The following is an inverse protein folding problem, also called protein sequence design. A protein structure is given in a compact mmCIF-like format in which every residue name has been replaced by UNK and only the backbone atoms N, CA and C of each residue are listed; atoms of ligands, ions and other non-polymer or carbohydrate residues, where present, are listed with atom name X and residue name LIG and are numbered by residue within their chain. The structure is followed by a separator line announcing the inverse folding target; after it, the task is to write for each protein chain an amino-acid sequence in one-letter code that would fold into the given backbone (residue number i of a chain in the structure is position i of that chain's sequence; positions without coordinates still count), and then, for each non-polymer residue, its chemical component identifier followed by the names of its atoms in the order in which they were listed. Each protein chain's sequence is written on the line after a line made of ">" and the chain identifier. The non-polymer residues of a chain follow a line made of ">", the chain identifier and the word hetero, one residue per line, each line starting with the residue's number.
data_IF_068973331566
#
_entry.id   IF_068973331566
#
_cell.length_a   1.000
_cell.length_b   1.000
_cell.length_c   1.000
_cell.angle_alpha   90.00
_cell.angle_beta   90.00
_cell.angle_gamma   90.00
#
_symmetry.space_group_name_H-M   'P 1'
#
loop_
_entity.id
_entity.type
_entity.pdbx_description
1 polymer ?
#
# COMPACT_ATOMS: atom_id res chain seq x y z
N UNK A 1 18.23 -22.79 -26.54
CA UNK A 1 18.02 -22.26 -24.93
C UNK A 1 16.23 -21.96 -24.87
N UNK A 2 15.48 -22.24 -24.47
CA UNK A 2 13.93 -21.69 -24.09
C UNK A 2 13.60 -20.55 -23.62
N UNK A 3 13.12 -19.59 -24.49
CA UNK A 3 12.99 -17.87 -24.43
C UNK A 3 11.75 -18.32 -23.97
N UNK A 4 11.57 -16.90 -23.00
CA UNK A 4 10.43 -16.45 -22.73
C UNK A 4 10.10 -15.22 -23.45
N UNK A 5 8.67 -15.26 -23.50
CA UNK A 5 8.06 -13.67 -24.23
C UNK A 5 7.15 -13.33 -23.04
N UNK A 6 7.27 -11.72 -23.22
CA UNK A 6 6.48 -10.76 -22.44
C UNK A 6 4.44 -11.59 -22.90
N UNK A 7 3.88 -11.60 -21.70
CA UNK A 7 2.48 -12.02 -21.99
C UNK A 7 2.03 -10.96 -22.32
N UNK A 8 2.12 -9.67 -22.57
CA UNK A 8 1.83 -8.28 -22.66
C UNK A 8 2.24 -8.03 -24.47
N UNK A 9 3.22 -7.68 -24.67
CA UNK A 9 3.59 -7.29 -25.51
C UNK A 9 4.53 -8.01 -26.55
N UNK A 10 4.97 -9.25 -26.27
CA UNK A 10 5.10 -10.50 -26.97
C UNK A 10 6.69 -10.62 -27.32
N UNK A 11 7.58 -9.51 -26.31
CA UNK A 11 8.73 -9.12 -26.57
C UNK A 11 9.57 -10.15 -26.00
N UNK A 12 10.63 -11.00 -26.51
CA UNK A 12 11.54 -12.05 -26.04
C UNK A 12 12.02 -11.15 -24.68
N UNK A 13 12.47 -12.29 -23.27
CA UNK A 13 12.45 -11.52 -22.10
C UNK A 13 13.99 -12.11 -22.52
N UNK A 14 14.75 -11.39 -22.36
CA UNK A 14 16.34 -11.48 -22.57
C UNK A 14 16.95 -10.58 -20.70
N UNK A 15 18.16 -10.76 -21.05
CA UNK A 15 18.60 -10.73 -19.69
C UNK A 15 18.30 -9.41 -19.58
N UNK A 16 18.73 -8.48 -19.93
CA UNK A 16 18.93 -6.74 -20.12
C UNK A 16 17.77 -6.21 -20.02
N UNK A 17 16.11 -7.13 -20.02
CA UNK A 17 15.31 -6.22 -19.92
C UNK A 17 14.15 -7.24 -19.13
N UNK A 18 15.04 -8.25 -18.33
CA UNK A 18 14.19 -9.53 -17.52
C UNK A 18 14.02 -8.50 -16.05
N UNK A 19 13.04 -8.81 -15.40
CA UNK A 19 12.26 -8.54 -13.95
C UNK A 19 11.47 -9.19 -13.12
N UNK A 20 11.32 -9.17 -12.01
CA UNK A 20 10.97 -9.57 -11.05
C UNK A 20 9.40 -9.56 -10.70
N UNK A 21 8.53 -9.93 -11.54
CA UNK A 21 7.08 -9.56 -11.43
C UNK A 21 6.08 -10.40 -10.45
N UNK A 22 5.53 -9.88 -9.45
CA UNK A 22 4.64 -10.84 -8.80
C UNK A 22 3.53 -11.05 -9.24
N UNK A 23 3.30 -12.47 -9.36
CA UNK A 23 2.08 -13.39 -10.02
C UNK A 23 0.70 -12.45 -9.08
N UNK A 24 0.56 -13.08 -8.05
CA UNK A 24 -0.19 -11.69 -6.72
C UNK A 24 0.49 -10.02 -6.14
N UNK A 25 -0.26 -9.56 -6.78
CA UNK A 25 1.04 -8.01 -6.25
C UNK A 25 0.62 -8.70 -4.28
N UNK A 26 2.21 -7.17 -4.12
CA UNK A 26 2.45 -7.39 -3.22
C UNK A 26 1.70 -6.75 -2.56
N UNK A 27 0.77 -5.42 -2.98
CA UNK A 27 -0.26 -4.97 -1.96
C UNK A 27 -0.80 -6.40 -1.61
N UNK A 28 -1.22 -7.18 -1.76
CA UNK A 28 -2.20 -8.58 -1.21
C UNK A 28 -1.14 -9.43 -0.72
N UNK A 29 -0.37 -9.18 -0.74
CA UNK A 29 1.16 -10.07 0.19
C UNK A 29 1.32 -10.96 -1.02
N UNK A 30 1.20 -10.71 -2.13
CA UNK A 30 2.00 -11.99 -3.02
C UNK A 30 3.54 -11.95 -3.01
N UNK A 31 3.64 -13.72 -2.91
CA UNK A 31 5.54 -14.17 -3.07
C UNK A 31 5.94 -14.90 -3.65
N UNK A 32 5.07 -15.64 -4.86
CA UNK A 32 4.96 -16.55 -5.69
C UNK A 32 5.45 -14.83 -7.23
N UNK A 33 7.02 -14.90 -7.78
CA UNK A 33 7.17 -14.35 -8.44
C UNK A 33 7.91 -14.98 -9.60
N UNK A 34 7.64 -14.49 -10.73
CA UNK A 34 8.54 -14.90 -12.11
C UNK A 34 9.19 -13.97 -12.82
N UNK A 35 10.89 -14.35 -13.45
CA UNK A 35 11.55 -13.61 -14.32
C UNK A 35 11.03 -13.85 -15.66
N UNK A 36 10.25 -14.62 -16.06
CA UNK A 36 9.74 -15.17 -17.46
C UNK A 36 8.78 -15.08 -17.89
N UNK A 37 7.90 -14.01 -17.31
CA UNK A 37 6.08 -13.80 -17.58
C UNK A 37 6.69 -12.28 -18.33
N UNK A 38 6.94 -11.87 -18.02
CA UNK A 38 6.65 -10.21 -18.62
C UNK A 38 8.47 -9.29 -18.68
N UNK A 39 8.45 -8.46 -19.49
CA UNK A 39 10.01 -7.61 -19.40
C UNK A 39 9.39 -6.25 -18.52
N UNK A 40 10.76 -5.24 -18.41
CA UNK A 40 10.93 -4.57 -17.63
C UNK A 40 9.99 -3.56 -17.92
N UNK A 41 9.98 -2.69 -19.01
CA UNK A 41 9.24 -1.77 -19.65
C UNK A 41 7.59 -2.07 -18.69
N UNK A 42 6.67 -3.30 -19.71
CA UNK A 42 5.57 -3.81 -19.18
C UNK A 42 5.33 -3.52 -17.46
N UNK A 43 6.46 -4.11 -17.27
CA UNK A 43 6.13 -4.63 -15.55
C UNK A 43 6.39 -2.61 -15.08
N UNK A 44 7.09 -1.99 -15.01
CA UNK A 44 7.10 -0.40 -14.86
C UNK A 44 5.89 0.16 -15.25
N UNK A 45 5.06 0.30 -16.32
CA UNK A 45 3.80 0.68 -16.60
C UNK A 45 2.91 -0.04 -15.89
N UNK A 46 2.63 -0.91 -16.18
CA UNK A 46 1.45 -1.60 -15.11
C UNK A 46 1.77 -1.32 -13.82
N UNK A 47 3.27 -1.41 -13.76
CA UNK A 47 3.17 -1.31 -11.88
C UNK A 47 2.98 0.12 -11.49
N UNK A 48 3.03 1.36 -12.56
CA UNK A 48 2.51 2.61 -12.62
C UNK A 48 1.40 3.09 -12.27
N UNK A 49 0.22 2.83 -12.80
CA UNK A 49 -1.02 2.64 -13.08
C UNK A 49 -1.98 1.34 -12.72
N UNK A 50 -1.97 0.40 -13.64
CA UNK A 50 -3.00 -0.47 -12.77
C UNK A 50 -2.91 -1.35 -11.45
N UNK A 51 -1.59 -1.07 -11.18
CA UNK A 51 -1.48 -1.98 -10.04
C UNK A 51 -0.99 -1.16 -8.97
N UNK A 52 -0.65 0.32 -9.29
CA UNK A 52 -0.71 1.31 -8.02
C UNK A 52 -2.46 2.08 -8.12
N UNK A 53 -3.23 1.33 -8.50
CA UNK A 53 -4.66 1.94 -8.78
C UNK A 53 -5.19 0.71 -7.80
N UNK A 54 -5.09 -0.55 -7.89
CA UNK A 54 -5.71 -1.44 -7.37
C UNK A 54 -4.99 -1.84 -6.54
N UNK A 55 -3.51 -1.62 -5.91
CA UNK A 55 -3.13 -1.44 -4.73
C UNK A 55 -3.59 -0.16 -3.59
N UNK A 56 -3.98 0.80 -4.07
CA UNK A 56 -4.93 1.95 -3.74
C UNK A 56 -5.79 1.53 -2.96
N UNK A 57 -6.98 1.09 -3.91
CA UNK A 57 -8.29 0.41 -3.65
C UNK A 57 -7.75 -0.97 -2.36
N UNK A 58 -7.03 -1.65 -2.90
CA UNK A 58 -6.77 -2.83 -1.52
C UNK A 58 -6.52 -2.06 -0.08
N UNK A 59 -5.81 -0.58 -0.10
CA UNK A 59 -4.99 -0.38 0.87
C UNK A 59 -6.12 -0.46 2.10
N UNK A 60 -7.24 -0.27 2.10
CA UNK A 60 -7.99 -0.55 3.25
C UNK A 60 -8.22 -1.88 4.43
N UNK A 61 -8.31 -2.59 2.80
CA UNK A 61 -7.95 -4.51 3.42
C UNK A 61 -6.75 -4.50 4.22
N UNK A 62 -5.92 -4.60 3.31
CA UNK A 62 -4.45 -4.23 3.90
C UNK A 62 -4.20 -4.15 4.66
N UNK A 63 -4.28 -2.90 5.60
CA UNK A 63 -3.80 -2.40 6.68
C UNK A 63 -4.62 -3.64 7.64
N UNK A 64 -6.19 -3.46 7.45
CA UNK A 64 -7.23 -4.06 8.66
C UNK A 64 -7.01 -5.60 8.70
N UNK A 65 -6.80 -5.94 7.71
CA UNK A 65 -5.95 -7.64 7.76
C UNK A 65 -4.68 -7.50 7.82
N UNK A 66 -4.00 -6.89 8.44
CA UNK A 66 -2.28 -6.13 8.44
C UNK A 66 -1.63 -7.80 7.25
N UNK A 67 -2.25 -7.16 6.00
CA UNK A 67 -1.12 -8.06 5.19
C UNK A 67 0.53 -7.85 5.00
N UNK A 68 0.95 -8.74 5.01
CA UNK A 68 2.36 -9.05 5.04
C UNK A 68 3.22 -8.77 3.76
N UNK A 69 3.18 -7.70 3.12
CA UNK A 69 3.96 -7.26 2.32
C UNK A 69 5.73 -7.49 2.15
N UNK A 70 6.03 -8.13 0.43
CA UNK A 70 7.04 -8.63 0.33
C UNK A 70 8.17 -7.14 0.05
N UNK A 71 7.71 -6.01 0.08
CA UNK A 71 8.56 -4.89 -0.09
C UNK A 71 7.31 -3.83 0.76
N UNK A 72 8.45 -2.72 1.15
CA UNK A 72 7.76 -1.65 1.88
C UNK A 72 6.50 -2.12 2.54
N UNK A 73 5.64 -1.47 3.82
CA UNK A 73 4.60 -1.31 4.73
C UNK A 73 3.32 -0.87 3.95
N UNK A 74 2.16 -1.12 4.29
CA UNK A 74 0.92 -1.05 3.71
C UNK A 74 0.77 0.82 4.39
N UNK A 75 0.13 1.48 3.53
CA UNK A 75 -0.29 2.74 3.90
C UNK A 75 -0.89 3.06 4.75
N UNK A 76 -0.72 4.11 5.91
CA UNK A 76 -1.94 4.37 7.20
C UNK A 76 -2.67 5.17 6.05
N UNK A 77 -4.19 4.52 6.30
CA UNK A 77 -5.19 5.36 6.07
C UNK A 77 -5.58 6.45 6.99
N UNK A 78 -6.63 7.59 6.63
CA UNK A 78 -6.74 8.93 7.01
C UNK A 78 -8.29 8.17 7.21
N UNK A 79 -8.45 8.66 8.69
CA UNK A 79 -9.86 8.79 8.96
C UNK A 79 -10.43 9.97 9.61
N UNK A 80 -11.27 10.04 10.24
CA UNK A 80 -11.76 11.35 11.08
C UNK A 80 -13.13 10.48 12.13
N UNK A 81 -12.71 10.98 13.24
CA UNK A 81 -13.92 10.54 14.12
C UNK A 81 -14.86 11.24 14.13
N UNK A 82 -16.13 10.67 14.11
CA UNK A 82 -17.62 11.19 13.49
C UNK A 82 -18.18 12.12 14.79
N UNK A 83 -17.54 11.69 15.81
CA UNK A 83 -17.97 12.44 17.11
C UNK A 83 -17.11 13.67 17.60
N UNK A 84 -15.79 13.67 17.27
CA UNK A 84 -15.21 15.26 17.59
C UNK A 84 -14.74 15.50 16.67
N UNK A 85 -14.73 15.03 15.50
CA UNK A 85 -13.97 15.52 14.13
C UNK A 85 -12.72 15.38 13.62
N UNK A 86 -12.32 14.71 14.98
CA UNK A 86 -11.20 14.47 15.34
C UNK A 86 -10.28 13.82 13.87
N UNK A 87 -8.94 14.16 13.27
CA UNK A 87 -8.38 13.55 12.22
C UNK A 87 -7.48 12.31 12.99
N UNK A 88 -7.27 10.87 12.29
CA UNK A 88 -6.49 10.18 12.85
C UNK A 88 -5.85 9.35 10.95
N UNK A 89 -4.41 8.96 11.64
CA UNK A 89 -3.70 7.67 10.74
C UNK A 89 -4.20 6.62 11.39
N UNK A 90 -4.89 5.61 10.65
CA UNK A 90 -4.77 4.32 11.25
C UNK A 90 -2.89 3.60 10.49
N UNK A 91 -2.34 3.61 11.51
CA UNK A 91 -1.46 2.35 10.91
C UNK A 91 -1.82 0.93 10.49
N UNK A 92 -0.32 0.14 9.99
CA UNK A 92 -0.90 -1.17 9.23
C UNK A 92 -0.90 -2.21 10.49
N UNK A 93 -0.50 -1.68 11.88
CA UNK A 93 -0.76 -2.76 12.72
C UNK A 93 -2.11 -2.44 13.32
N UNK A 94 -3.16 -1.63 12.76
CA UNK A 94 -4.11 -1.45 13.58
C UNK A 94 -4.65 -0.49 14.16
N UNK A 95 -3.51 -0.08 15.10
CA UNK A 95 -3.47 1.61 16.08
C UNK A 95 -3.76 2.63 14.98
N UNK A 96 -4.78 3.72 15.81
CA UNK A 96 -5.03 5.43 15.27
C UNK A 96 -3.78 6.09 16.11
N UNK A 97 -3.59 6.74 15.32
CA UNK A 97 -2.70 7.61 15.74
C UNK A 97 -3.18 8.87 15.76
N UNK A 98 -3.38 10.18 16.26
CA UNK A 98 -3.60 11.04 16.00
C UNK A 98 -2.89 12.19 15.16
N UNK A 99 -3.53 12.76 14.27
CA UNK A 99 -2.79 13.56 13.35
C UNK A 99 -2.18 15.09 14.06
N UNK A 100 -3.06 15.61 14.43
CA UNK A 100 -2.92 16.82 15.69
C UNK A 100 -2.78 16.91 17.21
N UNK A 101 -2.21 17.12 18.28
CA UNK A 101 -2.57 17.60 19.13
C UNK A 101 -3.72 18.30 19.56
N UNK A 102 -4.67 17.79 20.53
CA UNK A 102 -5.99 18.47 21.01
C UNK A 102 -5.28 19.33 22.50
N UNK A 103 -5.35 20.86 22.25
CA UNK A 103 -5.57 21.49 23.42
C UNK A 103 -5.99 21.53 24.07
N UNK A 104 -7.21 21.30 25.31
CA UNK A 104 -8.05 21.26 26.10
C UNK A 104 -7.92 21.96 27.01
N UNK A 105 -8.10 23.35 27.49
CA UNK A 105 -8.29 24.30 28.74
C UNK A 105 -8.95 23.79 29.68
N UNK A 106 -8.58 23.25 30.80
CA UNK A 106 -9.69 23.81 31.67
C UNK A 106 -9.65 24.84 32.52
N UNK A 107 -10.53 25.38 32.16
CA UNK A 107 -10.64 26.55 33.11
C UNK A 107 -11.36 26.01 34.78
N UNK A 108 -10.35 25.73 35.71
CA UNK A 108 -10.71 25.47 37.22
C UNK A 108 -11.45 26.85 37.53
N UNK A 109 -12.88 26.41 37.71
CA UNK A 109 -13.82 27.32 38.34
C UNK A 109 -13.40 28.12 39.70
N UNK A 110 -14.41 29.53 39.93
CA UNK A 110 -13.73 30.22 40.43
C UNK A 110 -14.15 29.32 42.09
N UNK A 111 -13.27 29.62 42.72
CA UNK A 111 -13.49 30.17 44.11
C UNK A 111 -14.52 30.79 44.69
N UNK A 112 -15.99 29.95 45.09
CA UNK A 112 -16.80 30.54 45.41
C UNK A 112 -16.17 31.11 47.05
N UNK A 113 -16.40 32.41 47.52
CA UNK A 113 -16.36 32.80 48.84
C UNK A 113 -17.54 32.30 50.34
#
# INVERSE_FOLDING_TARGET
>A
MKTSKCYICDSEIIKEIETDEHIILNACGGRLKSKKIMCAKCNTEYGSEMDAELASQLNFYSNALNVKRHRGKAQAIKGELSATGEKYHLQSDGKPVISKPVVKEEVEGEKLK
#
